data_IF_072864198109
#
_entry.id   IF_072864198109
#
_cell.length_a   1.000
_cell.length_b   1.000
_cell.length_c   1.000
_cell.angle_alpha   90.00
_cell.angle_beta   90.00
_cell.angle_gamma   90.00
#
_symmetry.space_group_name_H-M   'P 1'
#
loop_
_entity.id
_entity.type
_entity.pdbx_description
1 polymer ?
#
# COMPACT_ATOMS: atom_id res chain seq x y z
N UNK A 1 2.58 9.55 -17.94
CA UNK A 1 1.02 9.16 -17.54
C UNK A 1 0.78 9.56 -16.24
N UNK A 2 -0.42 9.86 -15.15
CA UNK A 2 -0.53 9.89 -14.30
C UNK A 2 -0.99 8.04 -13.92
N UNK A 3 -0.48 7.94 -12.54
CA UNK A 3 -0.85 6.68 -12.46
C UNK A 3 -1.76 6.50 -11.49
N UNK A 4 -2.75 5.62 -10.66
CA UNK A 4 -3.71 5.55 -9.51
C UNK A 4 -2.97 4.78 -8.18
N UNK A 5 -3.23 5.57 -7.38
CA UNK A 5 -2.32 4.81 -6.39
C UNK A 5 -3.27 5.03 -5.11
N UNK A 6 -4.18 3.72 -4.60
CA UNK A 6 -4.72 3.74 -3.33
C UNK A 6 -3.64 3.89 -2.10
N UNK A 7 -4.03 4.71 -1.21
CA UNK A 7 -3.28 4.45 -0.20
C UNK A 7 -3.83 4.05 1.18
N UNK A 8 -3.72 3.52 1.80
CA UNK A 8 -4.36 2.43 3.07
C UNK A 8 -3.43 2.70 4.10
N UNK A 9 -3.99 4.00 4.82
CA UNK A 9 -3.03 3.90 5.85
C UNK A 9 -3.97 4.75 7.27
N UNK A 10 -3.58 4.37 8.60
CA UNK A 10 -4.56 4.64 9.52
C UNK A 10 -4.14 5.96 10.21
N UNK A 11 -2.47 6.90 9.95
CA UNK A 11 -1.83 7.73 10.83
C UNK A 11 -2.09 8.42 9.64
N UNK A 12 -2.84 9.46 10.05
CA UNK A 12 -3.17 10.84 9.61
C UNK A 12 -1.86 11.71 8.85
N UNK A 13 -0.67 11.58 9.93
CA UNK A 13 0.51 11.85 9.11
C UNK A 13 1.22 11.30 8.11
N UNK A 14 1.31 10.13 8.25
CA UNK A 14 1.88 9.31 7.33
C UNK A 14 0.47 9.59 6.07
N UNK A 15 -0.20 8.99 5.90
CA UNK A 15 -1.60 9.08 5.01
C UNK A 15 -1.29 10.60 4.21
N UNK A 16 -0.73 11.61 4.52
CA UNK A 16 -0.82 12.93 4.38
C UNK A 16 0.23 12.81 3.10
N UNK A 17 1.51 12.53 4.30
CA UNK A 17 2.57 12.67 3.45
C UNK A 17 2.96 11.45 2.32
N UNK A 18 2.73 10.27 2.31
CA UNK A 18 2.26 9.56 1.05
C UNK A 18 1.33 9.87 0.22
N UNK A 19 0.46 10.63 0.52
CA UNK A 19 0.06 11.31 -1.11
C UNK A 19 -0.12 12.10 -1.43
N UNK A 20 0.65 13.17 -0.22
CA UNK A 20 1.29 14.46 -0.88
C UNK A 20 2.78 14.22 -2.04
N UNK A 21 3.53 13.43 -1.35
CA UNK A 21 4.57 12.40 -2.17
C UNK A 21 4.03 12.36 -3.62
N UNK A 22 3.15 11.12 -3.46
CA UNK A 22 2.61 10.92 -4.76
C UNK A 22 2.00 12.00 -5.92
N UNK A 23 1.56 12.72 -5.22
CA UNK A 23 0.64 13.96 -5.90
C UNK A 23 1.66 14.78 -6.73
N UNK A 24 3.28 14.96 -5.79
CA UNK A 24 4.07 15.51 -6.30
C UNK A 24 4.85 15.17 -7.39
N UNK A 25 4.69 13.72 -7.45
CA UNK A 25 5.16 12.81 -8.55
C UNK A 25 4.51 12.76 -9.71
N UNK A 26 3.26 13.56 -10.14
CA UNK A 26 2.49 13.47 -11.04
C UNK A 26 1.35 12.10 -10.54
N UNK A 27 1.46 11.52 -9.69
CA UNK A 27 0.37 10.51 -9.38
C UNK A 27 -0.88 10.79 -8.69
N UNK A 28 -2.31 10.17 -9.16
CA UNK A 28 -3.11 10.32 -8.22
C UNK A 28 -3.03 9.40 -6.84
N UNK A 29 -3.72 9.84 -5.89
CA UNK A 29 -3.66 9.33 -4.70
C UNK A 29 -4.88 9.44 -3.57
N UNK A 30 -5.60 8.29 -3.44
CA UNK A 30 -7.06 8.03 -3.11
C UNK A 30 -6.57 7.45 -1.47
N UNK A 31 -7.24 8.40 -0.53
CA UNK A 31 -6.28 8.19 0.61
C UNK A 31 -7.58 7.09 1.32
N UNK A 32 -7.29 5.79 2.34
CA UNK A 32 -8.09 5.27 3.25
C UNK A 32 -7.22 5.11 4.67
N UNK A 33 -8.25 5.61 5.39
CA UNK A 33 -7.86 5.71 6.59
C UNK A 33 -8.42 4.10 7.22
N UNK A 34 -9.60 3.80 7.18
CA UNK A 34 -9.86 2.61 7.28
C UNK A 34 -9.63 1.32 7.07
N UNK A 35 -8.71 0.41 6.95
CA UNK A 35 -8.36 -0.87 6.30
C UNK A 35 -9.74 -1.65 6.10
N UNK A 36 -10.75 -1.72 6.89
CA UNK A 36 -12.16 -2.20 6.60
C UNK A 36 -12.71 -1.66 5.39
N UNK A 37 -12.17 -0.75 4.77
CA UNK A 37 -12.67 0.07 3.69
C UNK A 37 -12.21 -0.80 2.39
N UNK A 38 -10.79 -1.08 2.67
CA UNK A 38 -9.95 -0.88 1.26
C UNK A 38 -10.32 -2.18 0.39
N UNK A 39 -10.71 -3.00 0.18
CA UNK A 39 -11.26 -3.93 -0.52
C UNK A 39 -12.52 -3.11 -1.69
N UNK A 40 -13.30 -2.01 -0.59
CA UNK A 40 -14.50 -1.60 -1.55
C UNK A 40 -13.86 -0.31 -2.69
N UNK A 41 -13.01 0.74 -1.67
CA UNK A 41 -12.54 1.03 -1.99
C UNK A 41 -11.30 0.86 -3.19
N UNK A 42 -10.66 -0.02 -3.26
CA UNK A 42 -9.98 -0.54 -4.62
C UNK A 42 -10.60 -1.27 -5.47
N UNK A 43 -12.19 -1.95 -5.48
CA UNK A 43 -13.09 -1.91 -6.45
C UNK A 43 -13.50 -0.76 -7.41
N UNK A 44 -13.70 0.64 -6.48
CA UNK A 44 -14.15 2.06 -7.03
C UNK A 44 -13.27 2.85 -7.24
N UNK A 45 -12.10 2.70 -6.98
CA UNK A 45 -10.52 3.51 -7.67
C UNK A 45 -10.14 3.27 -8.92
N UNK A 46 -10.15 1.47 -9.10
CA UNK A 46 -9.40 0.46 -10.09
C UNK A 46 -7.99 1.07 -9.83
N UNK A 47 -6.74 1.14 -8.92
CA UNK A 47 -5.68 1.53 -8.41
C UNK A 47 -4.50 1.05 -9.77
N UNK A 48 -3.69 1.65 -9.92
CA UNK A 48 -2.62 0.83 -10.71
C UNK A 48 -1.62 0.28 -9.69
N UNK A 49 -1.89 0.98 -8.40
CA UNK A 49 -0.86 0.28 -7.03
C UNK A 49 -1.44 0.52 -5.31
N UNK A 50 -1.41 -0.58 -5.02
CA UNK A 50 -2.12 -0.53 -3.39
C UNK A 50 -0.72 0.13 -2.63
N UNK A 51 -0.53 1.00 -1.77
CA UNK A 51 0.26 1.33 -0.72
C UNK A 51 -0.48 0.72 0.55
N UNK A 52 0.25 -0.72 1.34
CA UNK A 52 -0.61 -0.95 2.37
C UNK A 52 0.05 -0.93 3.74
N UNK A 53 -0.46 -0.23 4.56
CA UNK A 53 -0.06 -0.42 5.92
C UNK A 53 -0.16 -1.66 6.54
N UNK A 54 0.97 -2.06 6.80
CA UNK A 54 0.69 -3.80 7.34
C UNK A 54 0.20 -3.39 9.28
N UNK A 55 0.35 -2.43 9.77
CA UNK A 55 -0.31 -2.27 10.96
C UNK A 55 -1.05 -1.19 11.41
N UNK A 56 -2.54 -2.10 11.35
CA UNK A 56 -3.90 -0.98 11.54
C UNK A 56 -4.90 -1.52 12.44
N UNK A 57 -5.48 -0.68 13.18
CA UNK A 57 -6.47 -0.95 13.72
C UNK A 57 -7.59 -1.49 13.05
N UNK A 58 -8.54 -2.43 13.79
CA UNK A 58 -9.39 -3.67 13.14
C UNK A 58 -8.89 -4.58 12.12
N UNK A 59 -8.19 -4.43 11.46
CA UNK A 59 -7.48 -5.45 10.24
C UNK A 59 -6.46 -5.40 9.94
N UNK A 60 -5.63 -6.37 9.92
CA UNK A 60 -4.35 -6.53 9.59
C UNK A 60 -3.88 -6.20 8.24
N UNK A 61 -2.82 -5.69 8.03
CA UNK A 61 -2.44 -5.40 6.55
C UNK A 61 -2.18 -6.52 5.85
N UNK A 62 -1.96 -7.68 6.25
CA UNK A 62 -1.09 -8.97 5.59
C UNK A 62 -2.90 -9.95 5.40
N UNK A 63 -3.94 -9.71 6.53
CA UNK A 63 -5.00 -10.18 5.68
C UNK A 63 -5.83 -9.74 4.86
N UNK A 64 -5.69 -7.83 4.63
CA UNK A 64 -6.12 -7.42 3.67
C UNK A 64 -5.03 -8.02 2.44
N UNK A 65 -3.85 -8.01 1.74
CA UNK A 65 -3.37 -8.36 0.81
C UNK A 65 -3.22 -9.54 0.72
N UNK A 66 -3.72 -10.80 1.28
CA UNK A 66 -3.94 -12.11 1.13
C UNK A 66 -5.63 -12.16 0.11
N UNK A 67 -6.39 -11.14 0.90
CA UNK A 67 -7.75 -11.07 0.19
C UNK A 67 -7.78 -10.26 -0.65
N UNK A 68 -7.29 -9.33 -0.92
CA UNK A 68 -7.17 -8.79 -1.84
C UNK A 68 -6.46 -9.48 -3.55
N UNK A 69 -5.37 -10.67 -3.00
CA UNK A 69 -4.35 -11.31 -4.02
C UNK A 69 -5.41 -12.03 -4.08
N UNK A 70 -6.87 -12.97 -3.31
CA UNK A 70 -7.47 -13.91 -3.77
C UNK A 70 -8.64 -14.07 -4.49
N UNK A 71 -8.96 -12.27 -4.82
CA UNK A 71 -10.06 -11.96 -5.76
C UNK A 71 -9.33 -11.98 -6.94
N UNK A 72 -10.24 -12.31 -7.82
CA UNK A 72 -9.94 -12.31 -9.06
C UNK A 72 -9.93 -11.11 -10.54
N UNK A 73 -10.73 -10.09 -8.79
CA UNK A 73 -10.85 -8.98 -9.84
C UNK A 73 -9.75 -8.26 -9.64
N UNK A 74 -8.88 -8.26 -8.38
CA UNK A 74 -8.36 -7.09 -8.03
C UNK A 74 -6.55 -7.99 -7.16
N UNK A 75 -6.43 -9.14 -7.69
CA UNK A 75 -5.33 -10.14 -7.59
C UNK A 75 -4.28 -9.49 -8.80
N UNK A 76 -4.40 -8.68 -9.82
CA UNK A 76 -3.60 -8.18 -10.61
C UNK A 76 -2.87 -6.69 -10.49
N UNK A 77 -3.31 -6.33 -9.23
CA UNK A 77 -2.98 -4.82 -8.23
C UNK A 77 -1.68 -5.13 -7.90
N UNK A 78 -0.30 -4.56 -7.91
CA UNK A 78 0.57 -5.05 -7.44
C UNK A 78 0.14 -4.02 -6.33
N UNK A 79 0.89 -4.86 -4.79
CA UNK A 79 0.64 -4.03 -3.52
C UNK A 79 2.23 -4.00 -3.36
N UNK A 80 2.71 -2.36 -2.90
CA UNK A 80 3.81 -2.18 -1.55
C UNK A 80 3.56 -2.38 -0.17
N UNK A 81 3.67 -3.02 0.66
CA UNK A 81 3.69 -2.87 2.12
C UNK A 81 4.30 -1.96 2.47
N UNK A 82 4.26 -1.58 3.83
CA UNK A 82 4.71 -0.58 4.71
C UNK A 82 4.47 -0.68 5.94
N UNK A 83 5.36 -1.00 6.86
CA UNK A 83 5.75 -1.45 7.94
C UNK A 83 6.77 -1.19 8.69
N UNK A 84 6.32 -0.82 10.08
CA UNK A 84 7.35 -0.36 10.73
C UNK A 84 8.39 -2.07 11.78
N UNK A 85 7.95 -3.12 11.45
CA UNK A 85 8.20 -3.90 11.58
C UNK A 85 9.61 -4.37 10.71
N UNK A 86 10.70 -4.24 11.09
CA UNK A 86 11.93 -4.13 10.78
C UNK A 86 12.92 -5.91 11.04
N UNK A 87 11.82 -6.82 11.45
CA UNK A 87 12.60 -7.97 12.09
C UNK A 87 12.98 -9.03 11.42
N UNK A 88 13.83 -9.66 11.59
CA UNK A 88 14.37 -10.82 10.38
C UNK A 88 12.22 -12.07 9.96
N UNK A 89 12.22 -11.96 9.26
CA UNK A 89 11.14 -13.02 8.79
C UNK A 89 9.90 -12.41 8.48
N UNK A 90 9.64 -11.03 8.85
CA UNK A 90 8.50 -10.05 8.39
C UNK A 90 8.23 -9.83 7.19
N UNK A 91 9.40 -9.30 6.65
CA UNK A 91 10.12 -8.91 5.28
C UNK A 91 8.65 -10.60 4.09
N UNK A 92 9.50 -11.94 4.93
CA UNK A 92 9.39 -13.06 4.12
C UNK A 92 7.24 -13.00 4.29
N UNK A 93 7.01 -13.05 5.51
CA UNK A 93 5.69 -13.18 5.78
C UNK A 93 5.09 -12.29 4.83
N UNK A 94 5.51 -10.70 4.33
CA UNK A 94 4.70 -10.38 3.77
C UNK A 94 4.73 -10.58 2.45
N UNK A 95 5.76 -10.70 1.68
CA UNK A 95 5.81 -11.37 0.46
C UNK A 95 4.89 -12.49 0.18
N UNK A 96 4.88 -13.66 1.29
CA UNK A 96 4.29 -14.58 1.00
C UNK A 96 2.96 -14.06 1.27
N UNK A 97 2.40 -13.26 1.46
CA UNK A 97 0.81 -12.72 2.09
C UNK A 97 0.73 -12.33 0.21
N UNK A 98 1.86 -12.39 -0.45
CA UNK A 98 1.67 -11.35 -1.75
C UNK A 98 1.58 -10.36 -2.22
N UNK A 99 2.42 -9.27 -1.17
CA UNK A 99 2.89 -8.40 -1.33
C UNK A 99 4.35 -8.26 -2.81
N UNK A 100 4.21 -7.43 -4.15
CA UNK A 100 5.65 -7.40 -4.24
C UNK A 100 6.46 -6.41 -4.01
N UNK A 101 6.48 -5.60 -3.06
CA UNK A 101 7.08 -4.86 -2.64
C UNK A 101 7.04 -4.31 -1.19
N UNK A 102 8.12 -4.00 -0.51
CA UNK A 102 8.27 -3.75 0.83
C UNK A 102 8.84 -2.46 1.09
N UNK A 103 8.44 -1.76 2.53
CA UNK A 103 8.86 -0.55 2.80
C UNK A 103 9.25 -0.17 4.08
N UNK A 104 10.01 0.06 4.76
CA UNK A 104 10.02 -0.17 6.73
C UNK A 104 10.31 1.66 6.66
N UNK A 105 9.33 1.48 7.83
CA UNK A 105 9.22 3.09 8.74
C UNK A 105 10.72 3.22 9.59
N UNK A 106 10.72 4.47 9.47
CA UNK A 106 10.76 5.72 8.80
C UNK A 106 11.08 5.42 7.76
N UNK A 107 10.19 6.48 6.85
CA UNK A 107 10.24 6.03 5.06
C UNK A 107 10.77 7.42 4.71
N UNK A 108 12.26 6.56 3.85
CA UNK A 108 12.89 7.91 3.25
C UNK A 108 12.06 7.52 1.94
N UNK A 109 11.49 8.97 1.62
CA UNK A 109 11.70 9.83 0.19
C UNK A 109 11.56 9.02 -1.09
N UNK A 110 12.87 9.40 -1.27
CA UNK A 110 13.73 8.47 -2.57
C UNK A 110 13.58 7.39 -2.77
N UNK A 111 13.50 6.16 -1.43
CA UNK A 111 13.21 5.05 -1.52
C UNK A 111 11.57 4.57 -1.87
N UNK A 112 10.86 5.29 -1.45
CA UNK A 112 9.30 5.75 -1.23
C UNK A 112 9.02 5.76 -3.11
N UNK A 113 9.44 6.72 -3.18
CA UNK A 113 9.33 6.85 -4.91
C UNK A 113 9.70 5.49 -5.69
N UNK A 114 10.68 5.55 -5.36
CA UNK A 114 11.73 4.90 -6.35
C UNK A 114 11.16 2.85 -6.31
N UNK A 115 10.64 2.64 -4.85
CA UNK A 115 9.65 1.53 -4.76
C UNK A 115 7.92 1.71 -5.87
N UNK A 116 7.62 2.49 -6.22
CA UNK A 116 6.06 3.02 -5.99
C UNK A 116 7.26 2.64 -7.83
N UNK A 117 7.53 3.91 -8.18
CA UNK A 117 8.35 3.55 -9.92
C UNK A 117 8.53 2.22 -10.15
N UNK A 118 9.37 1.61 -9.43
CA UNK A 118 9.23 0.07 -9.88
C UNK A 118 8.38 -1.00 -10.30
N UNK A 119 7.21 -0.20 -9.69
CA UNK A 119 6.12 -1.23 -9.87
C UNK A 119 4.80 -0.89 -10.95
N UNK A 120 5.04 0.10 -11.27
CA UNK A 120 4.81 0.59 -12.81
C UNK A 120 4.73 0.05 -14.39
#
# INVERSE_FOLDING_TARGET
MAKRVLVVEDNELNLKLFCDLLRAHDHEAEPVRDGREAVAKARDFAPDLIVMDIQMPHVSGLDLIETIKGDGELRHIPIMAVTAYAAKGDEERIRAAGAEAYVSKPISVLKFIDSVNALF
#
